data_IF_957898038313
#
_entry.id   IF_957898038313
#
_cell.length_a   1.000
_cell.length_b   1.000
_cell.length_c   1.000
_cell.angle_alpha   90.00
_cell.angle_beta   90.00
_cell.angle_gamma   90.00
#
_symmetry.space_group_name_H-M   'P 1'
#
loop_
_entity.id
_entity.type
_entity.pdbx_description
1 polymer ?
#
# COMPACT_ATOMS: atom_id res chain seq x y z
N UNK A 1 -3.60 -11.03 22.52
CA UNK A 1 -2.76 -10.07 21.88
C UNK A 1 -3.10 -10.07 20.16
N UNK A 2 -3.34 -8.56 19.48
CA UNK A 2 -3.81 -8.40 18.69
C UNK A 2 -2.99 -8.30 16.90
N UNK A 3 -3.39 -9.41 16.02
CA UNK A 3 -2.16 -9.79 15.40
C UNK A 3 -2.60 -8.81 13.99
N UNK A 4 -1.52 -8.35 13.51
CA UNK A 4 -0.97 -7.38 12.61
C UNK A 4 -0.52 -7.44 11.75
N UNK A 5 -0.74 -7.95 10.43
CA UNK A 5 -0.17 -8.62 9.46
C UNK A 5 0.54 -7.15 8.32
N UNK A 6 1.13 -7.60 7.59
CA UNK A 6 2.18 -6.20 6.67
C UNK A 6 3.02 -6.63 5.71
N UNK A 7 2.39 -6.43 4.38
CA UNK A 7 2.76 -6.94 3.43
C UNK A 7 3.82 -5.70 2.32
N UNK A 8 4.45 -6.03 1.99
CA UNK A 8 4.96 -4.98 0.91
C UNK A 8 5.66 -5.23 -0.24
N UNK A 9 5.61 -4.51 -0.84
CA UNK A 9 5.95 -5.24 -2.53
C UNK A 9 7.22 -5.43 -2.53
N UNK A 10 7.96 -4.78 -2.23
CA UNK A 10 9.66 -4.26 -2.30
C UNK A 10 10.44 -3.63 -1.71
N UNK A 11 11.61 -4.22 -1.31
CA UNK A 11 12.56 -2.91 -0.60
C UNK A 11 12.85 -1.83 -1.62
N UNK A 12 12.27 -0.96 -0.77
CA UNK A 12 12.58 0.63 -1.66
C UNK A 12 12.28 2.10 -0.19
N UNK A 13 12.98 2.43 -0.50
CA UNK A 13 13.38 3.53 0.76
C UNK A 13 11.68 4.28 0.73
N UNK A 14 11.23 4.63 -0.13
CA UNK A 14 9.51 5.10 0.05
C UNK A 14 9.13 4.46 1.20
N UNK A 15 8.94 2.67 0.61
CA UNK A 15 7.78 1.36 1.58
C UNK A 15 8.58 1.51 2.75
N UNK A 16 9.60 1.30 2.85
CA UNK A 16 10.51 1.14 4.34
C UNK A 16 10.17 2.74 5.14
N UNK A 17 10.19 3.79 4.31
CA UNK A 17 9.79 4.71 5.80
C UNK A 17 8.21 4.46 5.91
N UNK A 18 7.68 3.92 5.27
CA UNK A 18 6.14 4.28 5.43
C UNK A 18 5.56 2.81 6.37
N UNK A 19 6.34 2.26 6.02
CA UNK A 19 6.68 0.36 7.23
C UNK A 19 7.11 0.77 8.76
N UNK A 20 8.52 1.58 8.81
CA UNK A 20 8.37 2.18 10.31
C UNK A 20 7.65 3.53 10.69
N UNK A 21 7.26 4.23 9.67
CA UNK A 21 6.26 4.93 10.16
C UNK A 21 5.05 4.34 11.06
N UNK A 22 4.23 3.40 10.34
CA UNK A 22 3.27 2.99 10.84
C UNK A 22 3.59 2.03 12.17
N UNK A 23 4.72 1.75 12.25
CA UNK A 23 4.99 0.50 13.47
C UNK A 23 5.61 1.49 14.43
N UNK A 24 6.09 2.77 14.28
CA UNK A 24 6.00 3.70 15.34
C UNK A 24 5.16 4.39 15.79
N UNK A 25 3.96 5.17 15.00
CA UNK A 25 2.69 5.40 15.08
C UNK A 25 2.06 4.49 16.16
N UNK A 26 1.82 2.94 15.76
CA UNK A 26 1.14 1.51 16.34
C UNK A 26 1.81 1.75 17.94
N UNK A 27 3.07 1.82 17.91
CA UNK A 27 3.67 1.97 19.21
C UNK A 27 3.24 3.07 20.14
N UNK A 28 3.25 4.10 19.69
CA UNK A 28 2.67 5.29 20.24
C UNK A 28 1.11 5.44 20.94
N UNK A 29 0.26 4.82 19.81
CA UNK A 29 -0.95 4.21 20.06
C UNK A 29 -0.78 3.49 21.17
N UNK A 30 -0.09 2.60 21.62
CA UNK A 30 0.01 2.18 23.09
C UNK A 30 0.19 0.33 22.69
N UNK A 31 -0.19 -0.02 20.83
CA UNK A 31 0.50 -0.98 20.21
C UNK A 31 1.97 -1.94 20.25
N UNK A 32 2.13 -2.20 20.97
CA UNK A 32 3.69 -2.72 21.37
C UNK A 32 3.36 -4.27 21.09
N UNK A 33 4.31 -4.36 19.67
CA UNK A 33 5.47 -5.84 19.32
C UNK A 33 5.52 -6.64 20.41
N UNK A 34 5.09 -7.93 20.59
CA UNK A 34 5.84 -9.03 21.50
C UNK A 34 4.78 -8.97 22.83
N UNK A 35 4.03 -7.60 23.15
CA UNK A 35 3.77 -7.65 24.23
C UNK A 35 2.19 -7.62 24.52
N UNK A 36 1.69 -6.93 23.68
CA UNK A 36 0.03 -6.81 23.61
C UNK A 36 -0.64 -6.59 22.02
N UNK A 37 0.53 -6.23 21.06
CA UNK A 37 0.46 -6.89 19.69
C UNK A 37 1.61 -7.57 18.79
N UNK A 38 1.23 -8.21 17.80
CA UNK A 38 1.93 -9.11 17.09
C UNK A 38 1.84 -8.98 15.87
N UNK A 39 3.22 -8.15 15.21
CA UNK A 39 2.89 -7.04 14.20
C UNK A 39 4.12 -8.35 13.19
N UNK A 40 3.30 -9.11 11.80
CA UNK A 40 3.87 -9.88 11.33
C UNK A 40 4.38 -9.00 9.95
N UNK A 41 5.75 -8.86 9.50
CA UNK A 41 5.74 -8.31 8.16
C UNK A 41 6.15 -9.46 7.34
N UNK A 42 5.93 -8.91 5.99
CA UNK A 42 6.38 -9.90 4.99
C UNK A 42 6.60 -8.99 3.42
N UNK A 43 7.57 -9.25 3.27
CA UNK A 43 7.99 -8.76 1.79
C UNK A 43 7.49 -9.16 0.48
N UNK A 44 7.21 -9.17 -0.59
CA UNK A 44 6.98 -9.92 -1.79
C UNK A 44 7.80 -9.63 -2.49
N UNK A 45 9.11 -9.12 -2.31
CA UNK A 45 10.14 -8.75 -3.38
C UNK A 45 9.93 -8.48 -4.80
N UNK A 46 9.09 -8.17 -4.94
CA UNK A 46 8.31 -7.59 -6.24
C UNK A 46 8.00 -8.38 -7.19
N UNK A 47 7.42 -9.64 -6.56
CA UNK A 47 6.65 -10.94 -7.40
C UNK A 47 5.49 -11.25 -6.54
N UNK A 48 4.40 -11.13 -7.90
CA UNK A 48 2.82 -11.18 -7.95
C UNK A 48 2.75 -12.47 -6.91
N UNK A 49 3.58 -13.69 -6.99
CA UNK A 49 3.21 -14.80 -6.99
C UNK A 49 3.59 -15.11 -5.08
N UNK A 50 4.42 -14.00 -4.48
CA UNK A 50 4.78 -14.09 -3.13
C UNK A 50 3.72 -13.42 -2.54
N UNK A 51 3.25 -12.20 -3.23
CA UNK A 51 1.40 -11.50 -2.72
C UNK A 51 0.46 -12.94 -2.65
N UNK A 52 0.85 -13.32 -3.06
CA UNK A 52 -0.73 -14.47 -3.31
C UNK A 52 -0.22 -15.65 -2.36
N UNK A 53 1.02 -15.62 -1.85
CA UNK A 53 1.51 -16.63 -0.62
C UNK A 53 1.48 -15.83 0.34
N UNK A 54 1.53 -14.75 0.42
CA UNK A 54 1.69 -14.15 1.88
C UNK A 54 0.69 -13.97 2.19
N UNK A 55 -1.03 -13.66 1.53
CA UNK A 55 -1.96 -13.52 1.57
C UNK A 55 -2.44 -14.34 2.45
N UNK A 56 -2.25 -15.82 1.66
CA UNK A 56 -2.84 -16.94 2.15
C UNK A 56 -2.58 -17.42 3.23
N UNK A 57 -1.47 -17.07 3.85
CA UNK A 57 -0.63 -17.25 5.19
C UNK A 57 -1.30 -16.66 6.00
N UNK A 58 -1.83 -15.00 5.80
CA UNK A 58 -2.15 -14.11 6.91
C UNK A 58 -3.73 -14.43 7.14
N UNK A 59 -4.44 -15.04 5.86
CA UNK A 59 -5.80 -15.60 6.08
C UNK A 59 -5.79 -16.79 7.00
N UNK A 60 -4.85 -17.82 6.90
CA UNK A 60 -4.53 -18.88 7.99
C UNK A 60 -4.38 -18.88 9.12
N UNK A 61 -3.39 -17.74 9.41
CA UNK A 61 -2.84 -17.35 10.51
C UNK A 61 -3.98 -15.92 11.03
N UNK A 62 -5.54 -16.02 10.23
CA UNK A 62 -6.42 -15.44 10.87
C UNK A 62 -5.87 -14.01 11.70
N UNK A 63 -5.16 -13.10 10.88
CA UNK A 63 -4.71 -12.05 10.95
C UNK A 63 -6.37 -10.80 11.92
N UNK A 64 -6.03 -10.15 12.85
CA UNK A 64 -7.14 -9.07 13.06
C UNK A 64 -7.12 -7.80 11.96
N UNK A 65 -6.05 -7.57 11.11
CA UNK A 65 -6.09 -6.57 10.49
C UNK A 65 -4.59 -6.95 9.74
N UNK A 66 -5.01 -6.41 8.08
CA UNK A 66 -3.65 -6.86 7.27
C UNK A 66 -2.94 -5.29 6.77
N UNK A 67 -2.08 -4.36 6.69
CA UNK A 67 -1.54 -3.46 5.86
C UNK A 67 -0.84 -3.52 4.68
N UNK A 68 -1.52 -3.35 3.67
CA UNK A 68 -0.82 -3.28 2.38
C UNK A 68 0.07 -2.13 1.91
N UNK A 69 0.92 -2.23 1.79
CA UNK A 69 1.63 -1.02 0.88
C UNK A 69 2.19 -1.24 -0.16
N UNK A 70 1.45 -0.49 -0.98
CA UNK A 70 1.53 -0.53 -2.84
C UNK A 70 0.60 -1.38 -3.45
N UNK A 71 0.31 -0.15 -4.25
CA UNK A 71 -1.41 -0.89 -5.30
C UNK A 71 -1.19 -2.86 -5.56
N UNK A 72 0.00 -3.44 -6.10
CA UNK A 72 -0.57 -4.62 -6.79
C UNK A 72 -0.35 -5.47 -5.29
N UNK A 73 -0.25 -5.17 -4.09
CA UNK A 73 -0.45 -5.72 -2.73
C UNK A 73 -1.64 -5.60 -2.43
N UNK A 74 -2.66 -3.93 -2.44
CA UNK A 74 -3.43 -3.90 -2.23
C UNK A 74 -4.60 -4.68 -3.20
N UNK A 75 -4.20 -4.98 -3.88
CA UNK A 75 -4.79 -5.80 -5.27
C UNK A 75 -4.88 -7.20 -4.84
N UNK A 76 -3.88 -7.61 -4.33
CA UNK A 76 -3.69 -9.22 -4.26
C UNK A 76 -4.42 -9.64 -2.83
N UNK A 77 -3.99 -8.49 -1.71
CA UNK A 77 -5.45 -8.38 -0.76
C UNK A 77 -6.85 -8.78 -1.08
N UNK A 78 -7.21 -7.77 -1.80
CA UNK A 78 -8.58 -8.03 -2.06
C UNK A 78 -9.59 -9.17 -1.18
N UNK A 79 -8.81 -10.38 -1.39
CA UNK A 79 -9.49 -11.71 -1.03
C UNK A 79 -9.43 -11.90 0.22
N UNK A 80 -8.31 -11.29 1.18
CA UNK A 80 -8.62 -11.42 2.37
C UNK A 80 -9.46 -10.17 3.10
N UNK A 81 -10.57 -9.40 2.56
CA UNK A 81 -11.44 -8.72 3.15
C UNK A 81 -12.65 -9.47 3.40
N UNK A 82 -13.17 -10.78 2.93
CA UNK A 82 -14.19 -11.95 3.98
C UNK A 82 -14.14 -12.06 4.90
N UNK A 83 -12.51 -11.65 5.88
CA UNK A 83 -12.78 -12.29 6.69
C UNK A 83 -11.84 -11.57 8.08
N UNK A 84 -10.51 -10.59 6.70
CA UNK A 84 -10.27 -9.56 7.53
C UNK A 84 -10.35 -8.17 7.05
N UNK A 85 -10.37 -6.98 7.83
CA UNK A 85 -10.04 -6.11 7.59
C UNK A 85 -8.70 -5.27 6.55
N UNK A 86 -8.68 -4.29 5.58
CA UNK A 86 -7.47 -4.46 4.76
C UNK A 86 -7.55 -2.92 5.22
N UNK A 87 -6.07 -1.74 5.48
CA UNK A 87 -5.32 -1.05 5.71
C UNK A 87 -4.77 -0.85 4.40
N UNK A 88 -4.86 -0.50 3.72
CA UNK A 88 -3.94 0.08 2.18
C UNK A 88 -3.52 1.28 1.99
N UNK A 89 -1.79 1.35 1.65
CA UNK A 89 -0.98 2.93 2.09
C UNK A 89 -0.36 2.73 0.48
N UNK A 90 0.48 4.05 0.22
CA UNK A 90 0.72 4.35 -0.90
C UNK A 90 0.09 3.16 -2.59
N UNK A 91 -1.32 3.66 -2.50
CA UNK A 91 -1.84 3.34 -3.27
C UNK A 91 -2.45 4.43 -3.94
N UNK A 92 -2.05 4.57 -5.42
CA UNK A 92 -2.20 6.13 -6.09
C UNK A 92 -3.36 6.29 -6.72
N UNK A 93 -4.19 5.66 -6.96
CA UNK A 93 -5.54 5.35 -7.21
C UNK A 93 -6.46 4.43 -7.22
N UNK A 94 -7.00 3.77 -5.83
CA UNK A 94 -7.72 3.02 -5.23
C UNK A 94 -8.87 2.81 -6.30
N UNK A 95 -9.93 3.71 -6.79
CA UNK A 95 -10.70 3.47 -7.43
C UNK A 95 -10.42 3.12 -8.54
N UNK A 96 -9.74 3.40 -9.22
CA UNK A 96 -9.00 2.70 -10.77
C UNK A 96 -8.17 1.63 -11.13
N UNK A 97 -7.88 1.02 -9.52
CA UNK A 97 -7.15 0.20 -9.66
C UNK A 97 -8.42 -1.03 -8.91
N UNK A 98 -9.57 -0.64 -8.75
CA UNK A 98 -10.23 -1.43 -8.16
C UNK A 98 -10.28 -2.04 -6.95
N UNK A 99 -9.53 -1.70 -5.91
CA UNK A 99 -9.27 -1.28 -4.40
C UNK A 99 -10.92 -0.56 -3.84
N UNK A 100 -11.05 0.22 -4.49
CA UNK A 100 -12.55 0.93 -3.47
C UNK A 100 -13.35 1.00 -4.94
N UNK A 101 -14.75 1.55 -4.78
CA UNK A 101 -15.52 2.14 -5.16
C UNK A 101 -15.61 3.54 -5.23
N UNK A 102 -15.54 3.98 -4.19
CA UNK A 102 -15.77 5.80 -3.74
C UNK A 102 -14.54 5.81 -2.68
N UNK A 103 -13.85 6.69 -2.95
CA UNK A 103 -13.25 7.36 -1.88
C UNK A 103 -13.24 7.78 -0.83
N UNK A 104 -14.67 8.88 -0.77
CA UNK A 104 -15.36 8.97 0.17
C UNK A 104 -16.34 8.36 0.94
N UNK A 105 -16.21 7.02 0.63
CA UNK A 105 -17.45 5.88 1.38
C UNK A 105 -16.95 4.58 0.88
N UNK A 106 -15.51 4.15 1.72
CA UNK A 106 -14.79 3.17 1.29
C UNK A 106 -15.62 1.97 1.93
N UNK A 107 -15.18 0.97 0.56
CA UNK A 107 -15.90 -0.51 0.67
C UNK A 107 -15.19 -1.35 0.18
N UNK A 108 -15.85 -2.58 0.25
CA UNK A 108 -15.11 -3.76 0.00
C UNK A 108 -14.19 -4.35 1.31
N UNK A 109 -14.52 -4.02 1.84
CA UNK A 109 -13.87 -4.29 3.57
C UNK A 109 -12.39 -3.48 3.54
N UNK A 110 -12.05 -2.85 2.52
CA UNK A 110 -10.70 -1.82 2.64
C UNK A 110 -10.70 -0.60 2.90
N UNK A 111 -9.95 0.05 3.39
CA UNK A 111 -9.53 1.44 3.47
C UNK A 111 -8.04 2.30 3.59
N UNK A 112 -7.75 3.40 3.38
CA UNK A 112 -6.55 3.55 3.86
C UNK A 112 -5.92 4.87 3.16
N UNK A 113 -4.86 4.95 2.60
CA UNK A 113 -4.12 6.61 2.13
C UNK A 113 -4.14 6.22 0.95
N UNK A 114 -4.11 7.51 0.08
CA UNK A 114 -3.90 7.32 -1.19
C UNK A 114 -2.36 8.57 -1.22
N UNK A 115 -1.33 8.50 -2.03
CA UNK A 115 0.21 8.99 -2.55
C UNK A 115 -0.32 9.28 -3.89
N UNK A 116 -1.82 10.06 -4.45
CA UNK A 116 -2.11 10.74 -5.33
C UNK A 116 -0.86 11.70 -5.89
N UNK A 117 -0.68 11.70 -7.12
CA UNK A 117 0.15 12.28 -7.53
C UNK A 117 -0.14 13.94 -8.26
N UNK A 118 0.71 14.83 -7.71
CA UNK A 118 -0.30 16.11 -7.84
C UNK A 118 0.97 16.78 -9.15
N UNK A 119 -0.09 15.80 -11.08
CA UNK A 119 1.05 15.85 -11.95
C UNK A 119 1.02 17.53 -12.40
N UNK A 120 -0.01 17.69 -12.15
CA UNK A 120 -0.25 19.62 -12.46
C UNK A 120 0.93 20.37 -11.90
N UNK A 121 1.64 19.90 -10.62
CA UNK A 121 2.58 20.97 -9.89
C UNK A 121 4.11 19.99 -10.43
N UNK A 122 3.92 18.73 -10.27
CA UNK A 122 5.06 18.50 -10.84
C UNK A 122 5.43 18.81 -12.43
N UNK A 123 4.30 19.57 -13.14
CA UNK A 123 4.82 19.79 -15.16
C UNK A 123 4.68 21.67 -14.60
N UNK A 124 4.06 21.83 -13.65
CA UNK A 124 4.56 23.49 -13.38
C UNK A 124 6.06 23.61 -12.89
N UNK A 125 6.46 23.07 -12.13
CA UNK A 125 7.97 22.53 -11.31
C UNK A 125 9.11 22.49 -12.56
N UNK A 126 8.55 21.40 -13.50
CA UNK A 126 9.19 21.11 -14.24
C UNK A 126 9.73 21.89 -15.45
N UNK A 127 8.30 22.51 -15.70
CA UNK A 127 8.64 23.77 -16.90
C UNK A 127 9.34 25.13 -16.21
N UNK A 128 9.42 25.57 -15.40
CA UNK A 128 9.69 26.87 -14.25
C UNK A 128 11.52 26.19 -14.71
N UNK A 129 12.02 24.69 -14.58
CA UNK A 129 13.30 24.35 -14.56
C UNK A 129 13.71 25.00 -15.79
N UNK A 130 12.70 24.31 -16.76
CA UNK A 130 13.38 23.89 -18.32
C UNK A 130 12.50 24.89 -18.88
N UNK A 131 12.38 25.72 -19.46
CA UNK A 131 10.67 26.74 -19.39
C UNK A 131 11.05 26.35 -21.54
N UNK A 132 12.14 25.84 -21.67
CA UNK A 132 12.26 25.77 -23.42
C UNK A 132 12.08 24.25 -23.90
N UNK A 133 11.32 23.64 -22.91
CA UNK A 133 11.40 21.59 -23.14
C UNK A 133 10.14 21.76 -23.43
N UNK A 134 10.27 20.70 -25.04
CA UNK A 134 8.99 20.82 -25.87
C UNK A 134 8.62 19.11 -25.97
N UNK A 135 9.68 18.24 -25.07
CA UNK A 135 8.93 16.95 -25.10
C UNK A 135 9.47 16.84 -24.01
N UNK A 136 8.74 15.86 -23.26
CA UNK A 136 8.77 15.23 -22.07
C UNK A 136 8.48 13.18 -22.10
N UNK A 137 9.48 12.27 -21.90
CA UNK A 137 9.09 11.38 -21.71
C UNK A 137 8.95 10.42 -20.37
N UNK A 138 7.96 10.05 -20.48
CA UNK A 138 7.33 9.21 -19.02
C UNK A 138 7.79 7.82 -19.64
N UNK A 139 8.43 7.03 -18.49
CA UNK A 139 8.81 5.73 -18.28
C UNK A 139 7.83 5.02 -17.04
N UNK A 140 7.29 3.86 -17.22
CA UNK A 140 6.56 3.70 -16.21
C UNK A 140 6.30 2.02 -16.38
N UNK A 141 5.74 1.30 -15.20
CA UNK A 141 5.46 -0.03 -15.95
C UNK A 141 4.00 0.11 -16.39
N UNK A 142 3.84 -0.91 -17.20
CA UNK A 142 2.34 -0.98 -17.42
C UNK A 142 1.43 -2.14 -16.82
N UNK A 143 1.94 -2.68 -15.97
CA UNK A 143 1.83 -3.93 -15.74
C UNK A 143 1.13 -3.16 -14.11
N UNK A 144 1.04 -2.09 -13.58
CA UNK A 144 0.91 -1.22 -12.65
C UNK A 144 -0.26 -0.74 -12.59
N UNK A 145 -1.33 -0.79 -12.08
CA UNK A 145 -2.52 0.27 -12.09
C UNK A 145 -2.64 1.46 -10.88
N UNK A 146 -1.44 2.33 -11.48
CA UNK A 146 -1.27 3.28 -10.19
C UNK A 146 -1.36 4.69 -11.05
N UNK A 147 -1.68 4.64 -12.48
CA UNK A 147 -1.59 6.13 -13.36
C UNK A 147 -3.14 6.33 -13.73
#
# INVERSE_FOLDING_TARGET
MKKIGVIQLVEHKSLDIIYNSFKDELKELGYVDGENAKITFQNAQGDMANITSIVQGFEGDKQDVVVTIATPVAQGAMSLTKTTPVVFSAVTDPVGAGVLTDMNAPDKGMTGTSDAVQIDKIMDLALQITPDVKKVGFIYNPGEDNL
#
